data_IF_700041458992
#
_entry.id   IF_700041458992
#
_cell.length_a   1.000
_cell.length_b   1.000
_cell.length_c   1.000
_cell.angle_alpha   90.00
_cell.angle_beta   90.00
_cell.angle_gamma   90.00
#
_symmetry.space_group_name_H-M   'P 1'
#
loop_
_entity.id
_entity.type
_entity.pdbx_description
1 polymer ?
#
# COMPACT_ATOMS: atom_id res chain seq x y z
N UNK A 1 -7.74 -5.26 -30.41
CA UNK A 1 -8.32 -4.71 -29.23
C UNK A 1 -8.71 -5.51 -27.94
N UNK A 2 -8.71 -5.94 -26.77
CA UNK A 2 -9.59 -6.49 -26.02
C UNK A 2 -10.95 -6.14 -25.71
N UNK A 3 -11.42 -6.60 -26.41
CA UNK A 3 -12.98 -6.75 -26.02
C UNK A 3 -13.60 -7.46 -24.72
N UNK A 4 -13.05 -7.94 -24.07
CA UNK A 4 -13.34 -8.63 -22.47
C UNK A 4 -12.36 -8.48 -21.59
N UNK A 5 -13.11 -7.74 -20.46
CA UNK A 5 -12.34 -7.56 -19.43
C UNK A 5 -12.00 -8.78 -18.85
N UNK A 6 -10.78 -9.19 -18.24
CA UNK A 6 -10.53 -10.30 -17.50
C UNK A 6 -11.38 -10.97 -16.17
N UNK A 7 -11.43 -12.15 -15.93
CA UNK A 7 -12.54 -12.44 -15.06
C UNK A 7 -11.48 -11.65 -13.43
N UNK A 8 -11.94 -11.75 -12.39
CA UNK A 8 -11.19 -11.40 -11.82
C UNK A 8 -11.23 -12.35 -10.63
N UNK A 9 -10.30 -13.31 -10.31
CA UNK A 9 -9.76 -14.27 -9.54
C UNK A 9 -10.18 -14.02 -8.06
N UNK A 10 -10.71 -14.99 -6.99
CA UNK A 10 -11.83 -15.08 -5.74
C UNK A 10 -9.81 -15.45 -5.21
N UNK A 11 -9.73 -14.19 -4.13
CA UNK A 11 -8.39 -14.07 -3.35
C UNK A 11 -9.20 -15.24 -1.93
N UNK A 12 -8.34 -16.35 -1.60
CA UNK A 12 -8.68 -16.83 -0.81
C UNK A 12 -8.59 -16.32 0.69
N UNK A 13 -9.37 -16.48 1.68
CA UNK A 13 -8.52 -15.34 2.92
C UNK A 13 -7.37 -16.18 3.80
N UNK A 14 -6.53 -15.70 4.71
CA UNK A 14 -5.77 -16.22 5.25
C UNK A 14 -5.68 -17.15 6.08
N UNK A 15 -4.86 -18.39 6.16
CA UNK A 15 -5.24 -19.01 7.38
C UNK A 15 -5.82 -18.73 8.84
N UNK A 16 -4.52 -17.47 9.05
CA UNK A 16 -4.46 -17.38 10.50
C UNK A 16 -5.41 -16.26 10.91
N UNK A 17 -5.72 -15.24 10.08
CA UNK A 17 -6.26 -14.19 10.50
C UNK A 17 -7.92 -13.81 9.84
N UNK A 18 -7.90 -15.26 9.05
CA UNK A 18 -9.29 -15.41 8.16
C UNK A 18 -9.57 -14.05 7.07
N UNK A 19 -8.54 -13.31 6.76
CA UNK A 19 -8.57 -11.52 6.42
C UNK A 19 -8.39 -12.31 4.56
N UNK A 20 -8.84 -11.36 4.11
CA UNK A 20 -8.59 -11.33 2.20
C UNK A 20 -7.36 -10.23 2.24
N UNK A 21 -7.63 -9.31 3.09
CA UNK A 21 -6.77 -8.35 2.38
C UNK A 21 -5.39 -8.67 3.05
N UNK A 22 -5.17 -9.60 3.97
CA UNK A 22 -3.97 -10.27 4.70
C UNK A 22 -2.98 -11.19 2.94
N UNK A 23 -4.12 -11.99 2.61
CA UNK A 23 -4.08 -12.56 1.33
C UNK A 23 -3.15 -11.72 0.71
N UNK A 24 -4.03 -10.91 0.12
CA UNK A 24 -3.35 -9.83 -1.18
C UNK A 24 -2.12 -9.52 -0.56
N UNK A 25 -1.47 -8.83 0.64
CA UNK A 25 -0.80 -8.06 1.01
C UNK A 25 0.70 -9.24 1.17
N UNK A 26 0.40 -10.55 1.37
CA UNK A 26 1.38 -11.40 1.19
C UNK A 26 1.46 -11.67 -0.24
N UNK A 27 0.53 -11.86 -0.99
CA UNK A 27 0.64 -12.11 -2.46
C UNK A 27 1.33 -10.73 -3.33
N UNK A 28 1.79 -9.46 -2.73
CA UNK A 28 2.16 -8.04 -2.96
C UNK A 28 3.82 -8.28 -2.32
N UNK A 29 4.24 -9.14 -1.48
CA UNK A 29 4.97 -8.88 -0.33
C UNK A 29 6.04 -10.21 -0.91
N UNK A 30 5.25 -11.44 -2.02
CA UNK A 30 6.10 -12.36 -2.55
C UNK A 30 7.18 -12.17 -3.23
N UNK A 31 8.74 -12.87 -3.73
CA UNK A 31 9.29 -12.99 -4.38
C UNK A 31 9.29 -14.20 -4.70
N UNK A 32 9.59 -14.38 -6.45
CA UNK A 32 9.88 -16.14 -6.86
C UNK A 32 9.03 -17.32 -6.98
N UNK A 33 7.37 -16.46 -6.22
CA UNK A 33 6.97 -17.36 -6.16
C UNK A 33 6.57 -18.10 -4.65
N UNK A 34 7.59 -17.98 -4.03
CA UNK A 34 7.83 -18.03 -2.29
C UNK A 34 6.98 -17.45 -1.43
N UNK A 35 5.95 -17.85 -1.24
CA UNK A 35 4.66 -17.68 -0.52
C UNK A 35 4.96 -17.82 0.94
N UNK A 36 5.25 -18.49 1.28
CA UNK A 36 5.50 -19.71 2.62
C UNK A 36 6.51 -18.34 3.26
N UNK A 37 7.69 -18.51 2.47
CA UNK A 37 8.57 -16.99 3.48
C UNK A 37 7.62 -15.63 3.08
N UNK A 38 6.77 -15.17 3.03
CA UNK A 38 5.99 -13.90 2.26
C UNK A 38 5.12 -14.01 3.87
N UNK A 39 4.45 -14.98 3.88
CA UNK A 39 3.74 -15.58 5.37
C UNK A 39 4.37 -15.22 6.87
N UNK A 40 5.82 -16.11 6.72
CA UNK A 40 6.52 -15.56 7.85
C UNK A 40 7.26 -14.43 8.09
N UNK A 41 7.16 -13.86 7.10
CA UNK A 41 7.86 -12.28 7.13
C UNK A 41 6.44 -11.22 7.83
N UNK A 42 5.61 -11.40 7.39
CA UNK A 42 4.49 -10.47 7.67
C UNK A 42 3.80 -10.92 8.98
N UNK A 43 3.63 -12.42 9.65
CA UNK A 43 3.21 -12.87 10.73
C UNK A 43 4.61 -12.54 11.56
N UNK A 44 5.51 -12.66 11.26
CA UNK A 44 6.86 -12.31 12.78
C UNK A 44 6.87 -10.84 12.56
N UNK A 45 6.11 -9.97 11.60
CA UNK A 45 6.28 -8.37 11.63
C UNK A 45 5.18 -7.97 12.70
N UNK A 46 4.16 -8.39 12.35
CA UNK A 46 2.94 -8.54 13.31
C UNK A 46 3.18 -8.63 15.01
N UNK A 47 3.73 -10.06 14.74
CA UNK A 47 4.07 -10.30 16.47
C UNK A 47 5.09 -9.02 17.02
N UNK A 48 6.18 -8.45 16.25
CA UNK A 48 7.15 -7.63 16.43
C UNK A 48 5.91 -6.46 16.93
N UNK A 49 5.06 -5.85 16.09
CA UNK A 49 4.46 -4.85 16.34
C UNK A 49 3.78 -4.96 17.72
N UNK A 50 2.76 -6.17 17.90
CA UNK A 50 2.09 -6.45 19.31
C UNK A 50 3.82 -6.36 20.55
N UNK A 51 4.63 -6.58 20.07
CA UNK A 51 5.68 -6.63 21.50
C UNK A 51 5.90 -5.30 21.35
N UNK A 52 6.11 -4.18 20.43
CA UNK A 52 6.51 -3.04 20.75
C UNK A 52 5.24 -1.99 21.19
N UNK A 53 4.30 -2.39 20.75
CA UNK A 53 2.94 -1.34 21.11
C UNK A 53 1.86 -2.18 22.13
N UNK A 54 2.52 -2.67 23.03
CA UNK A 54 2.05 -3.51 23.59
C UNK A 54 0.83 -2.67 24.77
N UNK A 55 1.13 -1.04 24.61
CA UNK A 55 0.31 -0.10 25.72
C UNK A 55 -1.10 0.36 24.68
N UNK A 56 -1.32 -0.08 23.51
CA UNK A 56 -2.47 0.03 22.57
C UNK A 56 -3.35 -0.75 22.91
N UNK A 57 -4.69 -0.40 22.88
CA UNK A 57 -5.96 -1.37 22.82
C UNK A 57 -6.07 -2.28 21.82
N UNK A 58 -5.58 -2.17 20.67
CA UNK A 58 -6.02 -2.75 19.54
C UNK A 58 -5.13 -3.89 19.21
N UNK A 59 -5.83 -4.66 18.54
CA UNK A 59 -4.70 -5.65 17.97
C UNK A 59 -4.01 -5.26 16.69
N UNK A 60 -2.73 -6.15 16.86
CA UNK A 60 -1.69 -5.70 15.60
C UNK A 60 -1.83 -5.73 14.16
N UNK A 61 -3.21 -6.69 13.87
CA UNK A 61 -3.71 -6.58 12.64
C UNK A 61 -4.81 -5.23 12.51
N UNK A 62 -5.10 -4.30 13.57
CA UNK A 62 -5.69 -3.60 12.97
C UNK A 62 -5.03 -2.19 12.76
N UNK A 63 -4.07 -2.60 13.66
CA UNK A 63 -2.88 -1.39 13.92
C UNK A 63 -2.07 -1.56 12.55
N UNK A 64 -1.80 -2.58 11.69
CA UNK A 64 -1.49 -2.36 10.49
C UNK A 64 -2.63 -2.12 9.81
N UNK A 65 -4.37 -2.28 9.80
CA UNK A 65 -5.35 -1.78 8.98
C UNK A 65 -5.23 -0.10 8.60
N UNK A 66 -4.92 -0.24 10.16
CA UNK A 66 -5.18 1.56 10.73
C UNK A 66 -3.78 2.46 9.44
N UNK A 67 -2.76 1.56 9.49
CA UNK A 67 -1.31 2.10 8.94
C UNK A 67 -1.80 1.81 7.40
N UNK A 68 -2.44 1.45 6.73
CA UNK A 68 -2.60 0.99 5.37
C UNK A 68 -3.39 1.23 5.12
N UNK A 69 -5.04 2.19 5.99
CA UNK A 69 -5.30 3.19 5.47
C UNK A 69 -4.53 5.19 5.98
N UNK A 70 -3.95 4.96 6.34
CA UNK A 70 -3.30 6.40 6.82
C UNK A 70 -2.41 6.25 5.49
N UNK A 71 -1.75 5.45 5.08
CA UNK A 71 -0.91 5.18 3.75
C UNK A 71 -1.93 5.35 1.94
N UNK A 72 -3.06 5.41 2.46
CA UNK A 72 -3.63 5.01 0.81
C UNK A 72 -4.15 6.67 0.67
N UNK A 73 -3.50 6.58 -0.90
CA UNK A 73 -3.63 7.79 -1.24
C UNK A 73 -5.24 7.64 -2.14
N UNK A 74 -5.65 9.21 -1.79
CA UNK A 74 -6.99 9.57 -2.71
C UNK A 74 -7.11 9.62 -4.73
N UNK A 75 -6.13 10.06 -4.73
CA UNK A 75 -6.28 10.72 -6.32
C UNK A 75 -4.43 10.42 -6.67
N UNK A 76 -4.61 10.16 -7.32
CA UNK A 76 -2.89 10.17 -8.87
C UNK A 76 -2.66 10.95 -9.85
N UNK A 77 -1.57 11.27 -9.97
CA UNK A 77 -1.75 12.51 -12.06
C UNK A 77 -1.38 11.15 -12.82
N UNK A 78 -2.08 11.36 -13.83
CA UNK A 78 -1.69 10.80 -14.60
C UNK A 78 -1.52 11.73 -16.34
N UNK A 79 -0.27 11.07 -17.24
CA UNK A 79 -0.19 11.83 -18.08
C UNK A 79 -0.89 11.10 -18.77
N UNK A 80 -1.45 12.42 -19.54
CA UNK A 80 -2.03 12.48 -21.17
C UNK A 80 -1.78 13.44 -22.22
N UNK A 81 -1.68 12.50 -23.30
CA UNK A 81 -1.32 13.52 -24.55
C UNK A 81 -2.47 14.22 -24.86
N UNK A 82 -2.36 15.31 -25.17
CA UNK A 82 -3.59 16.78 -25.32
C UNK A 82 -2.87 17.58 -26.55
N UNK A 83 -3.62 17.59 -28.01
CA UNK A 83 -2.57 18.33 -29.10
C UNK A 83 -0.59 18.66 -29.51
N UNK A 84 -0.10 17.03 -28.80
CA UNK A 84 0.96 17.05 -28.73
C UNK A 84 1.79 17.47 -27.60
N UNK A 85 1.11 18.31 -26.39
CA UNK A 85 1.50 18.05 -24.94
C UNK A 85 1.32 17.18 -24.50
N UNK A 86 2.18 16.97 -23.06
CA UNK A 86 1.85 15.85 -22.10
C UNK A 86 1.38 16.66 -20.92
N UNK A 87 0.41 16.50 -20.32
CA UNK A 87 -0.09 17.25 -19.34
C UNK A 87 -0.31 15.35 -18.33
N UNK A 88 0.01 16.26 -17.13
CA UNK A 88 -0.24 15.52 -15.45
C UNK A 88 -1.25 16.16 -15.46
N UNK A 89 -2.55 15.12 -15.55
CA UNK A 89 -3.93 15.25 -14.86
C UNK A 89 -4.28 14.35 -13.62
N UNK A 90 -4.70 15.22 -12.75
CA UNK A 90 -5.11 14.52 -11.41
C UNK A 90 -6.46 13.54 -11.77
N UNK A 91 -6.41 12.86 -10.88
CA UNK A 91 -7.39 11.34 -11.24
C UNK A 91 -7.73 10.89 -10.06
N UNK A 92 -9.29 10.63 -9.34
CA UNK A 92 -9.16 9.79 -8.16
C UNK A 92 -8.63 8.05 -9.15
N UNK A 93 -8.50 8.18 -7.27
CA UNK A 93 -8.39 6.76 -7.49
C UNK A 93 -9.42 5.41 -6.77
N UNK A 94 -9.48 4.40 -7.92
CA UNK A 94 -10.73 3.53 -7.40
C UNK A 94 -10.14 2.72 -6.70
N UNK A 95 -11.24 2.10 -5.91
CA UNK A 95 -11.13 1.70 -4.69
C UNK A 95 -10.01 0.42 -4.53
N UNK A 96 -10.00 -0.83 -5.57
CA UNK A 96 -9.30 -1.98 -6.18
C UNK A 96 -7.56 -1.25 -5.90
N UNK A 97 -7.37 -0.03 -6.77
CA UNK A 97 -6.82 0.18 -6.89
C UNK A 97 -5.94 1.11 -5.69
N UNK A 98 -6.39 1.46 -4.64
CA UNK A 98 -5.96 2.31 -3.47
C UNK A 98 -5.73 1.16 -2.79
N UNK A 99 -6.33 0.14 -2.35
CA UNK A 99 -5.50 -0.37 -1.65
C UNK A 99 -4.57 -1.58 -2.23
N UNK A 100 -4.27 -1.57 -3.40
CA UNK A 100 -2.71 -2.20 -3.92
C UNK A 100 -1.87 -1.32 -4.45
N UNK A 101 -1.96 0.35 -4.14
CA UNK A 101 -0.97 1.82 -4.16
C UNK A 101 -0.26 1.26 -2.79
N UNK A 102 -1.42 1.40 -1.71
CA UNK A 102 -0.89 1.38 -0.36
C UNK A 102 0.03 0.34 0.40
N UNK A 103 -0.39 -0.81 -0.27
CA UNK A 103 0.70 -2.20 0.04
C UNK A 103 1.53 -2.49 -1.08
N UNK A 104 1.61 -2.29 -1.55
CA UNK A 104 2.70 -1.87 -2.46
C UNK A 104 3.81 -0.56 -1.97
N UNK A 105 3.38 0.08 -1.44
CA UNK A 105 4.10 1.27 -1.45
C UNK A 105 4.67 1.48 0.26
N UNK A 106 4.03 0.45 1.48
CA UNK A 106 3.96 -0.02 2.60
C UNK A 106 5.36 -1.18 2.27
N UNK A 107 5.21 -2.25 1.06
CA UNK A 107 6.64 -2.99 0.84
C UNK A 107 7.78 -2.37 0.34
N UNK A 108 7.69 -1.61 -0.57
CA UNK A 108 8.58 -0.76 -1.24
C UNK A 108 9.35 0.09 -0.30
N UNK A 109 9.13 0.71 0.73
CA UNK A 109 9.35 1.80 1.77
C UNK A 109 10.06 0.70 2.64
N UNK A 110 9.51 -0.31 3.47
CA UNK A 110 9.69 -1.49 3.96
C UNK A 110 10.95 -1.75 3.78
N UNK A 111 11.28 -2.33 2.35
CA UNK A 111 13.02 -3.22 1.85
C UNK A 111 13.50 -1.51 1.99
N UNK A 112 13.67 -0.65 1.61
CA UNK A 112 14.41 0.61 1.63
C UNK A 112 15.03 0.72 3.03
N UNK A 113 14.27 0.37 4.35
CA UNK A 113 15.03 0.75 5.46
C UNK A 113 16.07 -0.25 5.67
N UNK A 114 16.83 0.34 6.89
CA UNK A 114 18.09 -0.15 7.08
C UNK A 114 17.52 -1.87 8.34
N UNK A 115 18.03 -2.57 8.28
CA UNK A 115 17.89 -3.52 9.58
C UNK A 115 18.45 -5.21 8.88
N UNK A 116 17.93 -5.77 9.99
CA UNK A 116 18.67 -7.19 10.03
C UNK A 116 17.60 -8.06 8.75
N UNK A 117 16.49 -7.63 9.36
CA UNK A 117 15.59 -9.13 8.53
C UNK A 117 14.28 -7.80 7.65
N UNK A 118 13.61 -8.68 7.33
CA UNK A 118 12.26 -7.86 6.58
C UNK A 118 11.50 -7.63 7.47
N UNK A 119 11.20 -8.44 8.40
CA UNK A 119 10.14 -8.61 9.36
C UNK A 119 9.86 -7.40 10.15
N UNK A 120 11.51 -6.98 10.47
CA UNK A 120 11.79 -5.70 11.49
C UNK A 120 11.54 -4.39 10.82
N UNK A 121 12.32 -4.38 9.25
CA UNK A 121 12.20 -3.48 8.39
C UNK A 121 10.52 -3.10 7.98
N UNK A 122 9.52 -3.76 8.11
CA UNK A 122 8.13 -4.21 7.65
C UNK A 122 7.37 -3.48 9.14
N UNK A 123 7.72 -3.78 10.43
CA UNK A 123 7.34 -3.71 11.81
C UNK A 123 7.52 -2.22 11.95
N UNK A 124 8.60 -1.52 11.48
CA UNK A 124 9.22 -0.17 11.73
C UNK A 124 8.24 0.49 10.57
N UNK A 125 7.96 0.34 9.61
CA UNK A 125 7.55 0.93 8.50
C UNK A 125 6.31 0.90 8.95
N UNK A 126 5.17 -0.11 9.29
CA UNK A 126 3.64 -0.19 10.20
C UNK A 126 3.83 0.82 10.89
N UNK A 127 4.60 0.85 11.74
CA UNK A 127 4.53 1.49 12.96
C UNK A 127 4.92 3.27 13.02
N UNK A 128 5.48 3.41 12.19
CA UNK A 128 5.55 4.85 11.92
C UNK A 128 4.11 5.54 10.55
N UNK A 129 3.91 4.30 10.02
CA UNK A 129 2.91 4.52 8.87
C UNK A 129 1.70 4.73 10.10
N UNK A 130 1.38 3.74 10.69
CA UNK A 130 0.29 4.32 11.78
C UNK A 130 0.39 5.42 12.75
N UNK A 131 1.45 5.95 12.91
CA UNK A 131 1.81 7.39 13.68
C UNK A 131 2.06 8.60 12.44
N UNK A 132 1.21 8.23 11.52
CA UNK A 132 1.51 9.41 10.48
C UNK A 132 2.93 9.82 10.15
N UNK A 133 3.41 8.76 9.94
CA UNK A 133 4.88 9.05 9.25
C UNK A 133 5.62 8.13 8.52
N UNK A 134 7.10 8.41 8.41
CA UNK A 134 7.58 7.29 7.47
C UNK A 134 7.32 7.19 6.07
N UNK A 135 8.40 6.70 5.04
CA UNK A 135 8.49 6.91 3.72
C UNK A 135 7.40 6.40 3.11
N UNK A 136 6.28 5.63 3.24
CA UNK A 136 5.05 5.13 2.91
C UNK A 136 4.41 6.67 3.20
N UNK A 137 4.20 7.19 4.04
CA UNK A 137 2.88 8.05 4.64
C UNK A 137 3.61 9.31 3.32
N UNK A 138 4.80 9.76 3.85
CA UNK A 138 5.67 10.92 2.68
C UNK A 138 5.05 10.51 1.21
N UNK A 139 5.13 9.00 0.74
CA UNK A 139 5.01 9.30 -0.78
C UNK A 139 3.38 9.42 -0.75
N UNK A 140 2.29 9.36 -0.12
CA UNK A 140 0.81 9.68 -0.54
C UNK A 140 0.87 10.79 -0.43
N UNK A 141 1.52 11.46 0.72
CA UNK A 141 1.41 13.86 0.36
C UNK A 141 2.24 13.87 -0.65
N UNK A 142 3.29 13.60 -1.21
CA UNK A 142 4.32 13.78 -2.65
C UNK A 142 3.24 13.64 -3.44
N UNK A 143 2.16 12.53 -3.60
CA UNK A 143 1.06 11.90 -4.38
C UNK A 143 -0.07 13.53 -4.90
N UNK A 144 -0.42 13.56 -3.33
CA UNK A 144 -1.34 14.49 -2.94
C UNK A 144 -0.83 16.31 -3.46
N UNK A 145 0.26 16.20 -3.36
CA UNK A 145 1.01 17.49 -3.55
C UNK A 145 0.95 17.94 -5.29
N UNK A 146 1.47 16.72 -5.72
CA UNK A 146 1.53 16.68 -7.02
C UNK A 146 -0.01 16.64 -8.06
N UNK A 147 -0.62 15.95 -7.38
CA UNK A 147 -2.04 16.49 -7.83
C UNK A 147 -2.54 17.76 -7.72
N UNK A 148 -2.32 18.29 -6.53
CA UNK A 148 -2.69 19.67 -6.30
C UNK A 148 -2.12 20.32 -6.98
N UNK A 149 -0.40 20.26 -7.46
CA UNK A 149 0.03 21.91 -8.28
C UNK A 149 -0.20 21.29 -9.59
N UNK A 150 -0.86 20.37 -10.25
CA UNK A 150 -1.59 20.07 -11.33
C UNK A 150 -3.05 20.33 -11.49
N UNK A 151 -3.78 20.89 -10.31
CA UNK A 151 -5.36 21.05 -10.01
C UNK A 151 -5.82 22.08 -11.87
N UNK A 152 -4.83 22.73 -12.42
CA UNK A 152 -5.44 23.40 -13.54
C UNK A 152 -5.91 22.49 -14.78
N UNK A 153 -5.47 21.50 -14.49
CA UNK A 153 -5.36 20.67 -15.67
C UNK A 153 -6.84 19.61 -15.35
N UNK A 154 -7.68 19.46 -14.56
CA UNK A 154 -8.13 18.37 -14.17
C UNK A 154 -9.27 18.24 -14.82
N UNK A 155 -9.92 19.54 -15.93
CA UNK A 155 -10.95 19.26 -16.80
C UNK A 155 -10.24 18.94 -18.38
N UNK A 156 -8.99 18.00 -18.04
CA UNK A 156 -8.50 16.84 -19.22
C UNK A 156 -9.10 15.55 -18.89
N UNK A 157 -10.15 15.37 -18.05
CA UNK A 157 -10.46 14.16 -17.31
C UNK A 157 -11.48 13.53 -17.81
N UNK A 158 -11.23 12.12 -18.85
CA UNK A 158 -12.49 11.76 -19.21
C UNK A 158 -12.15 10.48 -18.71
#
# INVERSE_FOLDING_TARGET
MRKAKPKKRVVLPDPVFNDQMVSKFVNHLMYDGKKNVSYTIFYGALELVGNKMKNEEKTPLEIWKQALENITPKVEVKSRRIGGATFQVPTEIRADRKESISMKNMILFARKRGGKSMSEKLCNEIMDAYNNQGGAYKRKEDMHRMAEANRAFAHFRF
#
